data_IF_220900020698
#
_entry.id   IF_220900020698
#
_cell.length_a   1.000
_cell.length_b   1.000
_cell.length_c   1.000
_cell.angle_alpha   90.00
_cell.angle_beta   90.00
_cell.angle_gamma   90.00
#
_symmetry.space_group_name_H-M   'P 1'
#
loop_
_entity.id
_entity.type
_entity.pdbx_description
1 polymer ?
#
# COMPACT_ATOMS: atom_id res chain seq x y z
N UNK A 1 17.80 8.80 -15.66
CA UNK A 1 17.75 7.40 -16.17
C UNK A 1 17.25 6.71 -14.68
N UNK A 2 18.22 7.32 -13.87
CA UNK A 2 17.37 7.09 -12.38
C UNK A 2 16.37 7.65 -11.97
N UNK A 3 16.07 8.80 -12.13
CA UNK A 3 15.35 9.56 -11.32
C UNK A 3 13.81 9.09 -11.99
N UNK A 4 13.92 8.61 -13.14
CA UNK A 4 12.31 9.01 -14.02
C UNK A 4 12.26 7.65 -14.17
N UNK A 5 12.99 6.61 -13.64
CA UNK A 5 12.57 4.98 -14.06
C UNK A 5 12.47 4.57 -12.58
N UNK A 6 13.35 5.05 -11.60
CA UNK A 6 13.29 4.68 -9.80
C UNK A 6 12.90 5.36 -9.10
N UNK A 7 12.89 6.62 -9.24
CA UNK A 7 12.59 7.39 -8.04
C UNK A 7 11.14 7.82 -8.59
N UNK A 8 10.92 8.30 -9.43
CA UNK A 8 9.50 8.59 -9.90
C UNK A 8 8.15 7.54 -9.41
N UNK A 9 8.85 6.36 -9.62
CA UNK A 9 7.43 5.80 -9.16
C UNK A 9 7.38 5.05 -8.00
N UNK A 10 8.25 4.91 -7.03
CA UNK A 10 8.71 5.24 -5.96
C UNK A 10 7.60 6.51 -5.51
N UNK A 11 7.78 8.00 -5.63
CA UNK A 11 6.84 8.70 -5.30
C UNK A 11 5.55 8.78 -5.32
N UNK A 12 5.58 8.09 -6.72
CA UNK A 12 4.03 7.63 -7.01
C UNK A 12 3.06 6.35 -6.01
N UNK A 13 3.94 5.80 -5.81
CA UNK A 13 3.53 4.36 -4.47
C UNK A 13 3.26 5.23 -3.66
N UNK A 14 3.91 5.75 -2.91
CA UNK A 14 4.04 6.54 -1.84
C UNK A 14 2.81 7.34 -1.78
N UNK A 15 2.79 8.03 -2.89
CA UNK A 15 1.44 9.42 -2.87
C UNK A 15 0.31 8.53 -3.18
N UNK A 16 0.03 7.23 -3.95
CA UNK A 16 -1.19 6.46 -3.53
C UNK A 16 -1.79 5.46 -2.30
N UNK A 17 -0.88 5.46 -1.69
CA UNK A 17 -0.80 4.53 -0.19
C UNK A 17 -1.76 5.51 0.33
N UNK A 18 -1.82 6.88 0.17
CA UNK A 18 -2.88 7.49 1.69
C UNK A 18 -3.79 7.67 0.71
N UNK A 19 -3.99 6.90 -0.51
CA UNK A 19 -5.65 7.15 -1.30
C UNK A 19 -5.88 5.70 -1.57
N UNK A 20 -7.33 5.61 -1.34
CA UNK A 20 -8.07 4.20 -1.59
C UNK A 20 -8.09 4.06 -2.94
N UNK A 21 -7.06 3.23 -3.56
CA UNK A 21 -6.93 3.00 -4.77
C UNK A 21 -7.30 1.78 -5.29
N UNK A 22 -8.74 1.50 -6.58
CA UNK A 22 -9.14 0.01 -6.73
C UNK A 22 -8.73 -0.33 -7.60
N UNK A 23 -7.71 0.36 -8.89
CA UNK A 23 -7.35 0.61 -10.05
C UNK A 23 -8.54 1.13 -11.07
N UNK A 24 -9.79 1.21 -10.66
CA UNK A 24 -10.89 1.21 -12.05
C UNK A 24 -11.37 2.54 -11.19
N UNK A 25 -11.24 3.12 -10.36
CA UNK A 25 -11.92 4.08 -9.98
C UNK A 25 -10.63 4.81 -9.59
N UNK A 26 -11.18 6.70 -9.49
CA UNK A 26 -10.23 7.78 -9.04
C UNK A 26 -10.27 7.49 -7.71
N UNK A 27 -8.64 7.72 -7.94
CA UNK A 27 -7.88 7.70 -6.22
C UNK A 27 -9.07 8.19 -5.20
N UNK A 28 -9.08 8.60 -4.14
CA UNK A 28 -9.68 8.79 -3.21
C UNK A 28 -8.56 8.87 -1.99
N UNK A 29 -9.19 10.24 -1.40
CA UNK A 29 -8.03 10.52 -0.20
C UNK A 29 -8.44 9.79 0.67
N UNK A 30 -7.48 8.92 1.62
CA UNK A 30 -7.78 7.87 2.86
C UNK A 30 -6.69 8.55 3.52
N UNK A 31 -5.50 8.90 3.58
CA UNK A 31 -5.12 9.60 4.80
C UNK A 31 -4.22 8.43 5.57
N UNK A 32 -4.26 7.91 6.58
CA UNK A 32 -3.47 6.65 7.09
C UNK A 32 -4.68 5.97 7.76
N UNK A 33 -5.90 5.50 6.68
CA UNK A 33 -6.84 4.31 7.01
C UNK A 33 -6.29 3.59 6.23
N UNK A 34 -6.02 3.67 5.25
CA UNK A 34 -5.39 2.25 4.84
C UNK A 34 -4.55 1.30 5.64
N UNK A 35 -3.46 2.18 6.27
CA UNK A 35 -2.70 1.15 6.65
C UNK A 35 -3.45 0.75 8.08
N UNK A 36 -4.10 1.31 9.14
CA UNK A 36 -5.22 1.18 10.10
C UNK A 36 -5.73 -0.19 9.62
N UNK A 37 -6.41 -0.25 8.61
CA UNK A 37 -7.23 -1.13 7.79
C UNK A 37 -6.31 -2.52 7.46
N UNK A 38 -5.06 -2.40 7.10
CA UNK A 38 -4.51 -3.73 6.95
C UNK A 38 -4.16 -4.42 8.30
N UNK A 39 -3.74 -3.29 9.27
CA UNK A 39 -3.36 -3.96 10.48
C UNK A 39 -4.18 -4.62 11.71
N UNK A 40 -5.52 -3.74 11.27
CA UNK A 40 -6.54 -4.28 12.70
C UNK A 40 -8.00 -4.97 11.37
N UNK A 41 -8.10 -4.29 10.38
CA UNK A 41 -8.94 -4.98 10.01
C UNK A 41 -8.85 -5.97 8.81
N UNK A 42 -7.92 -6.47 8.27
CA UNK A 42 -7.34 -7.76 8.10
C UNK A 42 -6.95 -8.44 8.25
N UNK A 43 -7.51 -9.38 8.60
CA UNK A 43 -6.89 -10.71 9.28
C UNK A 43 -6.32 -11.60 8.90
N UNK A 44 -6.86 -11.78 7.21
CA UNK A 44 -5.67 -12.76 6.49
C UNK A 44 -4.26 -12.15 6.29
N UNK A 45 -4.43 -10.73 6.34
CA UNK A 45 -2.66 -10.25 5.95
C UNK A 45 -2.47 -10.55 6.94
N UNK A 46 -3.01 -9.91 7.99
CA UNK A 46 -1.71 -10.18 9.37
C UNK A 46 -1.83 -11.74 10.01
N UNK A 47 -2.53 -12.56 9.71
CA UNK A 47 -2.21 -14.06 10.22
C UNK A 47 -1.92 -14.42 9.08
N UNK A 48 -1.80 -14.48 7.32
CA UNK A 48 -1.46 -15.26 6.80
C UNK A 48 -0.27 -14.76 6.09
N UNK A 49 -0.47 -13.78 5.98
CA UNK A 49 0.98 -12.97 4.34
C UNK A 49 1.88 -12.62 5.71
N UNK A 50 1.65 -11.39 6.48
CA UNK A 50 3.07 -10.82 7.22
C UNK A 50 3.97 -12.14 7.48
N UNK A 51 3.06 -13.05 8.58
CA UNK A 51 4.15 -14.19 8.79
C UNK A 51 4.57 -14.89 7.96
N UNK A 52 4.00 -15.20 6.90
CA UNK A 52 5.04 -15.88 5.82
C UNK A 52 5.91 -15.24 5.48
N UNK A 53 5.98 -14.09 5.01
CA UNK A 53 6.98 -13.41 4.64
C UNK A 53 8.11 -13.14 5.62
N UNK A 54 7.63 -12.50 6.78
CA UNK A 54 8.99 -12.33 7.79
C UNK A 54 9.68 -13.83 8.27
N UNK A 55 8.73 -14.82 8.15
CA UNK A 55 9.47 -16.28 8.54
C UNK A 55 10.11 -17.40 7.97
N UNK A 56 9.85 -16.91 6.00
CA UNK A 56 10.47 -17.75 5.47
C UNK A 56 10.89 -16.80 4.21
#
# INVERSE_FOLDING_TARGET
MFFTFILLPIIIAIGLSFTYFDVINTPTFAGLNNYITLITGDEVFMKYVLPNTVLY
#
